data_IF_156363621483
#
_entry.id   IF_156363621483
#
_cell.length_a   1.000
_cell.length_b   1.000
_cell.length_c   1.000
_cell.angle_alpha   90.00
_cell.angle_beta   90.00
_cell.angle_gamma   90.00
#
_symmetry.space_group_name_H-M   'P 1'
#
loop_
_entity.id
_entity.type
_entity.pdbx_description
1 polymer ?
#
# COMPACT_ATOMS: atom_id res chain seq x y z
N UNK A 1 45.97 -16.98 28.71
CA UNK A 1 46.43 -16.51 27.77
C UNK A 1 45.26 -15.21 26.49
N UNK A 2 44.91 -14.28 26.98
CA UNK A 2 43.80 -12.80 26.35
C UNK A 2 44.71 -12.79 24.68
N UNK A 3 44.09 -12.25 24.06
CA UNK A 3 42.57 -11.81 23.55
C UNK A 3 42.83 -10.92 22.56
N UNK A 4 41.65 -11.26 21.44
CA UNK A 4 41.41 -9.85 20.54
C UNK A 4 41.52 -9.68 18.94
N UNK A 5 40.68 -10.06 18.08
CA UNK A 5 40.76 -8.68 17.33
C UNK A 5 38.82 -8.48 16.59
N UNK A 6 38.71 -6.86 17.78
CA UNK A 6 37.50 -6.11 17.01
C UNK A 6 37.69 -6.10 15.54
N UNK A 7 36.86 -6.06 14.29
CA UNK A 7 36.70 -4.49 14.17
C UNK A 7 34.79 -4.13 13.40
N UNK A 8 34.42 -3.18 13.51
CA UNK A 8 32.78 -3.32 13.05
C UNK A 8 32.74 -2.31 12.10
N UNK A 9 31.71 -1.97 11.52
CA UNK A 9 31.56 -0.87 10.65
C UNK A 9 32.34 -0.79 9.60
N UNK A 10 30.99 -0.94 8.13
CA UNK A 10 30.97 -0.27 7.00
C UNK A 10 29.97 -0.53 6.57
N UNK A 11 29.10 0.46 7.19
CA UNK A 11 28.15 1.18 6.15
C UNK A 11 28.40 2.47 5.39
N UNK A 12 28.80 1.90 4.13
CA UNK A 12 29.44 2.88 3.58
C UNK A 12 27.94 4.19 2.75
N UNK A 13 27.88 5.12 3.62
CA UNK A 13 26.87 6.61 3.56
C UNK A 13 27.50 7.14 2.38
N UNK A 14 27.53 7.73 1.73
CA UNK A 14 28.09 8.18 0.43
C UNK A 14 27.66 7.76 -1.08
N UNK A 15 26.61 8.26 -1.50
CA UNK A 15 26.77 8.65 -3.40
C UNK A 15 25.52 8.99 -3.27
N UNK A 16 25.31 10.38 -3.26
CA UNK A 16 23.98 11.19 -3.38
C UNK A 16 24.87 12.02 -5.17
N UNK A 17 24.42 12.06 -5.86
CA UNK A 17 24.31 12.53 -7.70
C UNK A 17 24.78 14.19 -7.47
N UNK A 18 25.69 14.75 -6.93
CA UNK A 18 26.22 16.28 -7.65
C UNK A 18 25.74 16.82 -9.03
N UNK A 19 24.01 17.43 -8.98
CA UNK A 19 23.73 17.95 -10.20
C UNK A 19 24.73 19.36 -10.15
N UNK A 20 25.51 19.31 -11.58
CA UNK A 20 26.23 20.54 -12.03
C UNK A 20 25.74 22.01 -12.52
N UNK A 21 25.80 22.48 -11.48
CA UNK A 21 25.63 24.08 -11.71
C UNK A 21 25.94 24.57 -12.63
N UNK A 22 25.37 24.34 -14.09
CA UNK A 22 25.51 25.30 -15.00
C UNK A 22 24.97 26.83 -14.39
N UNK A 23 26.27 27.79 -14.80
CA UNK A 23 25.86 29.47 -14.57
C UNK A 23 25.17 29.67 -15.74
N UNK A 24 24.12 30.80 -15.06
CA UNK A 24 23.49 31.45 -15.93
C UNK A 24 23.65 33.15 -15.34
N UNK A 25 24.25 33.92 -16.39
CA UNK A 25 24.56 35.31 -16.09
C UNK A 25 23.80 35.62 -17.37
N UNK A 26 22.76 36.48 -16.94
CA UNK A 26 21.73 37.11 -17.34
C UNK A 26 21.72 38.29 -16.95
N UNK A 27 21.88 40.02 -17.70
CA UNK A 27 21.62 41.26 -17.29
C UNK A 27 20.36 41.78 -17.71
N UNK A 28 20.03 42.87 -17.19
CA UNK A 28 18.84 44.05 -18.03
C UNK A 28 17.47 43.35 -18.57
N UNK A 29 16.66 44.17 -18.40
CA UNK A 29 16.25 45.90 -17.96
C UNK A 29 15.12 46.19 -17.80
N UNK A 30 14.71 47.21 -17.72
CA UNK A 30 12.61 47.68 -18.20
C UNK A 30 11.64 47.21 -17.04
N UNK A 31 11.80 48.04 -16.43
CA UNK A 31 10.17 47.86 -16.07
C UNK A 31 9.07 49.08 -16.92
N UNK A 32 7.67 48.76 -17.11
CA UNK A 32 6.83 49.14 -17.04
C UNK A 32 5.34 48.66 -16.70
N UNK A 33 4.93 49.81 -15.97
CA UNK A 33 4.04 50.18 -15.21
C UNK A 33 2.38 50.27 -15.96
N UNK A 34 2.13 49.41 -16.69
CA UNK A 34 0.69 49.68 -17.18
C UNK A 34 -0.68 49.30 -16.03
N UNK A 35 -0.75 50.41 -15.58
CA UNK A 35 -2.22 50.09 -14.92
C UNK A 35 -3.75 49.99 -15.67
N UNK A 36 -3.90 48.86 -15.67
CA UNK A 36 -5.05 48.38 -16.41
C UNK A 36 -6.69 48.17 -14.83
N UNK A 37 -6.96 49.51 -14.31
CA UNK A 37 -8.34 49.21 -13.83
C UNK A 37 -9.07 47.96 -14.19
N UNK A 38 -9.41 47.02 -13.62
CA UNK A 38 -10.03 46.37 -14.05
C UNK A 38 -10.32 45.36 -13.19
N UNK A 39 -11.18 45.42 -12.12
CA UNK A 39 -11.49 44.56 -10.76
C UNK A 39 -12.11 43.29 -11.53
N UNK A 40 -10.92 42.21 -11.83
CA UNK A 40 -11.32 40.80 -11.42
C UNK A 40 -11.20 40.66 -10.24
N UNK A 41 -12.32 40.30 -9.59
CA UNK A 41 -12.70 39.64 -8.58
C UNK A 41 -11.76 38.37 -8.37
N UNK A 42 -10.49 38.15 -8.65
CA UNK A 42 -9.80 36.78 -8.16
C UNK A 42 -10.59 36.36 -7.62
N UNK A 43 -11.54 35.43 -7.71
CA UNK A 43 -12.15 33.79 -7.15
C UNK A 43 -10.65 33.02 -7.19
N UNK A 44 -10.06 33.90 -5.58
CA UNK A 44 -8.66 33.12 -4.98
C UNK A 44 -9.11 31.95 -4.33
N UNK A 45 -9.48 30.97 -5.35
CA UNK A 45 -10.19 29.56 -5.04
C UNK A 45 -8.56 29.09 -4.02
N UNK A 46 -8.97 28.83 -2.34
CA UNK A 46 -7.68 27.68 -2.20
C UNK A 46 -7.48 27.10 -2.72
N UNK A 47 -6.34 26.42 -3.33
CA UNK A 47 -5.56 25.25 -4.03
C UNK A 47 -5.99 24.25 -2.89
N UNK A 48 -6.74 23.01 -4.16
CA UNK A 48 -8.06 22.25 -3.50
C UNK A 48 -6.75 21.53 -2.05
N UNK A 49 -7.02 20.98 -1.13
CA UNK A 49 -6.39 20.29 -0.34
C UNK A 49 -5.65 19.06 -0.86
N UNK A 50 -4.96 18.29 -0.30
CA UNK A 50 -4.70 16.87 -0.84
C UNK A 50 -6.01 15.97 -0.38
N UNK A 51 -6.66 16.17 0.19
CA UNK A 51 -7.55 15.01 0.68
C UNK A 51 -8.64 15.47 -0.51
N UNK A 52 -8.69 16.90 -0.52
CA UNK A 52 -10.34 16.80 -1.89
C UNK A 52 -9.49 16.74 -3.17
N UNK A 53 -7.75 16.51 -3.56
CA UNK A 53 -7.50 15.98 -5.19
C UNK A 53 -7.81 14.67 -4.80
N UNK A 54 -7.51 14.01 -4.00
CA UNK A 54 -7.88 11.93 -4.06
C UNK A 54 -9.28 12.20 -4.21
N UNK A 55 -10.20 12.36 -3.54
CA UNK A 55 -11.78 12.70 -3.64
C UNK A 55 -11.94 12.95 -5.32
N UNK A 56 -11.85 13.66 -5.45
CA UNK A 56 -11.59 13.90 -7.13
C UNK A 56 -10.83 12.88 -7.97
N UNK A 57 -9.58 12.39 -7.73
CA UNK A 57 -9.42 11.26 -8.74
C UNK A 57 -10.71 10.52 -8.14
N UNK A 58 -10.73 10.05 -7.17
CA UNK A 58 -12.08 8.60 -6.93
C UNK A 58 -12.87 9.02 -7.83
N UNK A 59 -13.39 10.03 -7.59
CA UNK A 59 -15.16 10.66 -8.33
C UNK A 59 -15.11 10.43 -9.17
N UNK A 60 -14.01 10.80 -10.58
CA UNK A 60 -13.03 10.85 -11.85
C UNK A 60 -12.85 9.13 -12.24
N UNK A 61 -12.92 8.25 -11.51
CA UNK A 61 -12.35 6.99 -11.43
C UNK A 61 -11.28 6.86 -11.41
N UNK A 62 -10.41 7.82 -11.79
CA UNK A 62 -8.53 7.36 -11.74
C UNK A 62 -8.20 6.76 -10.66
N UNK A 63 -8.53 6.93 -9.39
CA UNK A 63 -8.40 5.95 -8.38
C UNK A 63 -9.47 5.52 -7.40
N UNK A 64 -9.05 4.20 -7.18
CA UNK A 64 -10.18 3.41 -6.46
C UNK A 64 -10.76 3.93 -5.26
N UNK A 65 -12.09 4.06 -5.36
CA UNK A 65 -12.74 4.73 -4.21
C UNK A 65 -12.85 3.71 -2.95
N UNK A 66 -12.04 4.00 -1.91
CA UNK A 66 -11.84 3.32 -0.96
C UNK A 66 -12.78 3.67 0.39
N UNK A 67 -12.79 3.04 1.26
CA UNK A 67 -13.62 3.21 2.58
C UNK A 67 -12.30 3.81 3.58
N UNK A 68 -12.99 4.58 3.96
CA UNK A 68 -11.58 5.74 4.88
C UNK A 68 -12.18 6.10 5.95
N UNK A 69 -12.88 5.20 6.28
CA UNK A 69 -13.75 5.35 8.06
C UNK A 69 -12.63 5.20 9.18
N UNK A 70 -12.53 5.36 10.07
CA UNK A 70 -12.00 5.06 11.40
C UNK A 70 -11.97 3.74 11.68
N UNK A 71 -13.26 3.03 11.18
CA UNK A 71 -13.44 1.24 11.66
C UNK A 71 -12.53 0.36 11.06
N UNK A 72 -11.81 0.24 11.58
CA UNK A 72 -10.60 -1.04 11.05
C UNK A 72 -11.49 -2.03 10.26
N UNK A 73 -12.00 -2.41 11.08
CA UNK A 73 -12.91 -4.00 10.43
C UNK A 73 -13.45 -3.11 9.06
N UNK A 74 -14.35 -1.92 8.99
CA UNK A 74 -15.01 -1.15 7.79
C UNK A 74 -16.25 -2.22 7.46
N UNK A 75 -17.03 -1.65 6.27
CA UNK A 75 -17.93 -2.59 5.85
C UNK A 75 -17.77 -3.89 5.14
N UNK A 76 -18.57 -4.55 5.09
CA UNK A 76 -18.64 -6.30 4.78
C UNK A 76 -19.80 -6.85 5.39
N UNK A 77 -20.42 -6.69 3.85
CA UNK A 77 -22.06 -6.87 4.20
C UNK A 77 -22.29 -8.22 3.79
N UNK A 78 -21.67 -8.61 2.89
CA UNK A 78 -21.82 -10.24 2.69
C UNK A 78 -21.56 -11.22 3.82
N UNK A 79 -20.40 -10.62 4.96
CA UNK A 79 -19.36 -11.32 6.01
C UNK A 79 -18.77 -12.40 5.28
N UNK A 80 -18.12 -12.36 3.94
CA UNK A 80 -17.08 -12.67 3.58
C UNK A 80 -15.78 -12.70 3.64
N UNK A 81 -15.24 -11.71 4.72
CA UNK A 81 -14.00 -11.44 5.64
C UNK A 81 -13.37 -10.60 4.64
N UNK A 82 -13.54 -9.74 3.82
CA UNK A 82 -13.48 -8.85 2.85
C UNK A 82 -13.71 -7.39 3.12
N UNK A 83 -13.66 -6.24 2.78
CA UNK A 83 -14.24 -4.59 3.06
C UNK A 83 -14.88 -4.69 1.32
N UNK A 84 -16.25 -4.48 1.39
CA UNK A 84 -16.86 -4.30 0.21
C UNK A 84 -16.55 -3.39 -0.52
N UNK A 85 -15.47 -2.09 -0.47
CA UNK A 85 -14.39 -1.31 -1.39
C UNK A 85 -13.65 -1.95 -2.24
N UNK A 86 -13.01 -3.04 -1.40
CA UNK A 86 -12.05 -3.83 -1.60
C UNK A 86 -12.56 -4.89 -2.86
N UNK A 87 -13.73 -5.91 -2.53
CA UNK A 87 -14.30 -6.74 -3.07
C UNK A 87 -14.87 -5.95 -4.50
N UNK A 88 -15.19 -4.59 -4.59
CA UNK A 88 -15.68 -3.97 -5.69
C UNK A 88 -15.01 -3.46 -6.57
N UNK A 89 -13.53 -3.58 -6.03
CA UNK A 89 -12.04 -3.03 -6.83
C UNK A 89 -11.85 -4.42 -7.26
N UNK A 90 -11.75 -5.90 -6.40
CA UNK A 90 -11.26 -6.56 -7.46
C UNK A 90 -12.06 -6.83 -8.66
N UNK A 91 -13.16 -6.78 -8.23
CA UNK A 91 -14.51 -7.43 -9.69
C UNK A 91 -14.28 -6.09 -10.62
N UNK A 92 -14.11 -5.43 -10.41
CA UNK A 92 -13.73 -4.52 -11.56
C UNK A 92 -12.69 -4.63 -12.39
N UNK A 93 -11.21 -5.29 -11.48
CA UNK A 93 -10.04 -5.78 -12.51
C UNK A 93 -10.28 -6.38 -13.71
N UNK A 94 -9.70 -6.30 -14.76
CA UNK A 94 -9.43 -6.98 -15.78
C UNK A 94 -8.47 -8.39 -15.83
N UNK A 95 -8.89 -9.18 -15.01
CA UNK A 95 -8.04 -10.49 -14.80
C UNK A 95 -9.38 -11.47 -14.89
N UNK A 96 -8.61 -12.87 -15.11
CA UNK A 96 -9.20 -13.54 -15.12
C UNK A 96 -10.36 -14.45 -13.60
N UNK A 97 -11.39 -14.84 -13.30
CA UNK A 97 -11.70 -15.31 -12.12
C UNK A 97 -11.29 -15.83 -11.42
N UNK A 98 -10.38 -16.57 -11.56
CA UNK A 98 -9.00 -17.64 -10.93
C UNK A 98 -7.97 -16.55 -10.76
N UNK A 99 -7.74 -15.66 -11.12
CA UNK A 99 -6.85 -14.10 -10.45
C UNK A 99 -7.70 -14.17 -9.31
N UNK A 100 -9.08 -12.84 -9.76
CA UNK A 100 -9.79 -12.62 -9.18
C UNK A 100 -9.95 -13.42 -7.11
N UNK A 101 -10.32 -14.77 -7.60
CA UNK A 101 -10.14 -15.58 -6.60
C UNK A 101 -8.87 -15.53 -5.69
N UNK A 102 -8.18 -15.41 -6.41
CA UNK A 102 -6.66 -15.33 -5.64
C UNK A 102 -6.46 -14.15 -5.23
N UNK A 103 -6.82 -12.94 -5.55
CA UNK A 103 -7.00 -11.76 -4.98
C UNK A 103 -7.73 -11.55 -3.91
N UNK A 104 -8.83 -11.99 -4.02
CA UNK A 104 -9.92 -11.76 -2.56
C UNK A 104 -9.48 -13.04 -1.68
N UNK A 105 -8.93 -14.12 -1.91
CA UNK A 105 -7.39 -15.03 -0.47
C UNK A 105 -7.03 -14.13 -0.03
N UNK A 106 -6.13 -12.88 -0.91
CA UNK A 106 -4.47 -12.57 -0.12
C UNK A 106 -5.83 -11.39 0.38
N UNK A 107 -6.73 -10.48 0.14
CA UNK A 107 -7.69 -10.27 0.43
C UNK A 107 -8.02 -10.15 2.07
N UNK A 108 -8.72 -11.28 2.20
CA UNK A 108 -9.31 -12.02 3.24
C UNK A 108 -7.99 -12.00 4.60
N UNK A 109 -7.20 -12.56 3.80
CA UNK A 109 -5.88 -12.69 4.82
C UNK A 109 -5.45 -11.11 5.43
N UNK A 110 -5.07 -10.48 4.88
CA UNK A 110 -5.06 -9.34 5.08
C UNK A 110 -6.07 -8.04 6.01
N UNK A 111 -7.54 -8.29 5.82
CA UNK A 111 -8.37 -7.91 6.56
C UNK A 111 -8.22 -8.90 7.97
N UNK A 112 -8.33 -10.05 7.87
CA UNK A 112 -7.44 -11.35 9.44
C UNK A 112 -6.85 -10.47 10.15
N UNK A 113 -5.52 -10.12 9.44
CA UNK A 113 -4.36 -9.31 10.06
C UNK A 113 -4.78 -8.06 10.48
N UNK A 114 -5.42 -6.83 10.41
CA UNK A 114 -5.97 -6.26 10.85
C UNK A 114 -7.23 -6.36 12.28
N UNK A 115 -7.39 -7.54 12.27
CA UNK A 115 -8.40 -8.08 13.33
C UNK A 115 -8.19 -8.65 14.07
N UNK A 116 -6.67 -9.69 13.70
CA UNK A 116 -6.27 -10.47 14.56
C UNK A 116 -6.13 -10.39 16.03
N UNK A 117 -6.31 -10.96 17.42
CA UNK A 117 -6.07 -11.08 18.34
C UNK A 117 -4.42 -11.29 18.86
N UNK A 118 -3.43 -9.88 19.15
CA UNK A 118 -1.93 -9.83 18.81
C UNK A 118 -1.84 -10.34 20.14
N UNK A 119 -2.31 -11.13 21.20
CA UNK A 119 -1.76 -12.10 22.14
C UNK A 119 -2.21 -13.30 22.16
N UNK A 120 -3.20 -13.83 20.83
CA UNK A 120 -3.21 -15.31 20.25
C UNK A 120 -1.71 -15.70 20.05
N UNK A 121 -1.09 -16.02 20.16
CA UNK A 121 0.06 -17.00 19.02
C UNK A 121 -0.25 -17.98 18.09
N UNK A 122 -1.11 -18.58 18.90
CA UNK A 122 -1.70 -19.92 17.96
C UNK A 122 -2.38 -19.21 16.74
N UNK A 123 -3.43 -18.66 17.12
CA UNK A 123 -3.94 -17.60 16.15
C UNK A 123 -3.41 -16.71 14.98
N UNK A 124 -2.19 -15.99 15.67
CA UNK A 124 -0.97 -15.47 14.89
C UNK A 124 -0.39 -16.34 13.66
N UNK A 125 -0.10 -17.69 14.32
CA UNK A 125 0.58 -18.77 13.73
C UNK A 125 -0.07 -18.83 12.32
N UNK A 126 -1.46 -19.62 12.64
CA UNK A 126 -2.48 -19.90 11.73
C UNK A 126 -2.69 -18.87 10.76
N UNK A 127 -2.61 -17.83 11.28
CA UNK A 127 -2.69 -16.57 10.06
C UNK A 127 -1.68 -16.11 9.24
N UNK A 128 -0.49 -16.44 9.59
CA UNK A 128 0.67 -16.45 8.80
C UNK A 128 0.97 -17.56 7.87
N UNK A 129 0.30 -18.88 8.57
CA UNK A 129 -0.29 -19.89 7.53
C UNK A 129 -0.57 -19.86 6.22
N UNK A 130 -1.52 -19.18 6.81
CA UNK A 130 -2.55 -19.07 5.19
C UNK A 130 -2.09 -17.61 4.64
N UNK A 131 -1.55 -16.81 5.45
CA UNK A 131 -0.87 -15.78 4.45
C UNK A 131 0.21 -16.43 3.26
N UNK A 132 0.98 -17.20 4.06
CA UNK A 132 2.06 -18.14 2.77
C UNK A 132 0.55 -19.24 1.72
N UNK A 133 0.03 -19.36 2.19
CA UNK A 133 -0.70 -19.73 1.31
C UNK A 133 -1.30 -18.86 0.14
N UNK A 134 -2.08 -18.05 1.11
CA UNK A 134 -2.35 -16.49 -0.19
C UNK A 134 -1.74 -16.14 -1.15
N UNK A 135 0.01 -15.91 -0.54
CA UNK A 135 0.99 -15.64 -1.81
C UNK A 135 1.09 -16.70 -2.50
N UNK A 136 1.02 -17.81 -2.51
CA UNK A 136 1.61 -18.88 -3.12
C UNK A 136 0.32 -18.67 -4.05
N UNK A 137 -0.88 -18.97 -3.76
CA UNK A 137 -1.84 -18.91 -4.53
C UNK A 137 -2.31 -18.20 -5.92
N UNK A 138 -1.54 -16.65 -5.03
CA UNK A 138 -2.04 -15.59 -6.35
C UNK A 138 -0.41 -15.31 -6.98
N UNK A 139 0.54 -16.11 -6.60
CA UNK A 139 2.01 -16.15 -7.70
C UNK A 139 1.66 -16.98 -8.43
N UNK A 140 0.90 -18.11 -8.14
CA UNK A 140 0.54 -19.68 -9.31
C UNK A 140 -0.36 -19.31 -10.35
N UNK A 141 -1.34 -18.07 -9.94
CA UNK A 141 -2.53 -18.32 -10.55
C UNK A 141 -2.27 -16.75 -11.87
N UNK A 142 -1.43 -16.10 -11.71
CA UNK A 142 -0.73 -15.42 -12.54
C UNK A 142 0.93 -15.80 -13.62
N UNK A 143 0.98 -17.39 -13.82
CA UNK A 143 2.10 -17.98 -14.20
C UNK A 143 1.49 -18.09 -15.88
N UNK A 144 2.41 -17.37 -16.34
CA UNK A 144 4.25 -17.72 -15.45
C UNK A 144 4.53 -16.55 -15.52
N UNK A 145 3.98 -15.30 -15.42
CA UNK A 145 4.03 -14.14 -14.70
C UNK A 145 4.07 -13.91 -13.32
N UNK A 146 4.29 -14.68 -12.11
CA UNK A 146 4.26 -14.51 -11.25
C UNK A 146 4.33 -13.32 -10.51
N UNK A 147 5.15 -12.45 -10.95
CA UNK A 147 5.46 -11.11 -10.47
C UNK A 147 4.55 -10.33 -10.72
N UNK A 148 3.20 -9.87 -11.62
CA UNK A 148 1.87 -9.71 -11.06
C UNK A 148 0.72 -10.03 -10.30
N UNK A 149 1.41 -11.28 -9.75
CA UNK A 149 -0.24 -11.53 -8.98
C UNK A 149 1.11 -11.06 -7.42
N UNK A 150 1.97 -11.07 -7.65
CA UNK A 150 2.86 -10.43 -6.15
C UNK A 150 2.65 -9.05 -6.21
N UNK A 151 2.70 -8.64 -6.85
CA UNK A 151 2.61 -7.30 -7.10
C UNK A 151 0.92 -6.35 -6.95
N UNK A 152 0.15 -7.44 -7.31
CA UNK A 152 -1.75 -7.18 -6.96
C UNK A 152 -1.52 -7.80 -5.60
N UNK A 153 -1.03 -8.28 -5.03
CA UNK A 153 -0.39 -9.00 -3.19
C UNK A 153 0.18 -7.23 -2.64
N UNK A 154 0.41 -6.74 -3.05
CA UNK A 154 1.64 -5.79 -2.27
C UNK A 154 0.43 -4.58 -2.80
N UNK A 155 -0.13 -4.45 -3.58
CA UNK A 155 -1.22 -3.20 -3.94
C UNK A 155 -2.65 -3.25 -2.86
N UNK A 156 -2.70 -4.74 -2.67
CA UNK A 156 -4.24 -5.19 -1.77
C UNK A 156 -3.32 -4.68 -0.51
N UNK A 157 -2.39 -4.60 0.18
CA UNK A 157 -1.63 -4.15 1.51
C UNK A 157 -1.98 -3.14 1.34
N UNK A 158 -1.63 -2.03 0.52
CA UNK A 158 -1.71 -0.82 0.77
C UNK A 158 -3.17 -0.06 1.04
N UNK A 159 -4.18 -0.54 0.10
CA UNK A 159 -4.96 -0.42 0.31
C UNK A 159 -6.04 -0.75 1.83
N UNK A 160 -5.25 -1.85 1.74
CA UNK A 160 -5.81 -2.53 2.95
C UNK A 160 -5.57 -1.50 4.52
N UNK A 161 -4.30 -0.82 4.51
CA UNK A 161 -3.50 -0.15 5.56
C UNK A 161 -4.13 1.40 4.88
N UNK A 162 -4.90 1.43 4.01
CA UNK A 162 -5.21 2.94 4.06
C UNK A 162 -5.23 3.51 4.25
N UNK A 163 -5.71 3.52 6.04
CA UNK A 163 -6.08 4.72 7.35
C UNK A 163 -5.36 4.59 8.16
N UNK A 164 -4.82 6.01 8.87
CA UNK A 164 -4.11 5.95 10.32
C UNK A 164 -3.87 4.30 10.99
N UNK A 165 -5.67 4.44 11.49
CA UNK A 165 -5.86 3.35 12.38
C UNK A 165 -5.34 2.40 12.06
N UNK A 166 -5.78 1.66 10.83
CA UNK A 166 -5.30 0.31 9.70
C UNK A 166 -3.77 0.26 9.89
N UNK A 167 -3.22 1.62 9.34
CA UNK A 167 -1.51 1.18 9.31
C UNK A 167 -0.98 0.99 10.59
N UNK A 168 -1.67 1.67 11.47
CA UNK A 168 -0.64 1.17 12.94
C UNK A 168 -0.93 -0.05 13.52
N UNK A 169 -2.49 -0.61 13.20
CA UNK A 169 -2.97 -2.05 13.10
C UNK A 169 -1.67 -2.95 12.13
N UNK A 170 -1.91 -2.84 11.39
CA UNK A 170 -0.72 -3.46 10.56
C UNK A 170 0.76 -3.97 10.84
N UNK A 171 1.09 -2.33 11.27
CA UNK A 171 2.06 -2.40 11.95
C UNK A 171 2.41 -3.16 13.47
N UNK A 172 0.98 -3.27 14.34
CA UNK A 172 1.17 -3.67 15.14
C UNK A 172 1.37 -5.40 14.85
N UNK A 173 0.37 -6.06 14.38
CA UNK A 173 0.49 -7.56 13.56
C UNK A 173 2.28 -8.04 13.14
N UNK A 174 2.78 -7.34 12.24
CA UNK A 174 3.77 -6.98 12.01
C UNK A 174 5.11 -6.82 13.04
N UNK A 175 4.95 -6.18 14.25
CA UNK A 175 5.56 -6.42 15.22
C UNK A 175 5.75 -7.82 16.03
N UNK A 176 3.83 -8.16 15.92
CA UNK A 176 3.70 -9.63 17.22
C UNK A 176 4.56 -10.75 16.18
N UNK A 177 4.13 -10.81 15.15
CA UNK A 177 4.91 -11.42 14.25
C UNK A 177 6.53 -11.29 13.60
N UNK A 178 7.20 -10.83 14.23
CA UNK A 178 8.65 -9.94 14.03
C UNK A 178 9.56 -11.50 14.77
N UNK A 179 10.04 -12.30 13.82
CA UNK A 179 11.18 -13.15 14.51
C UNK A 179 10.42 -14.56 14.04
N UNK A 180 9.21 -14.65 14.04
CA UNK A 180 8.70 -15.98 13.24
C UNK A 180 8.82 -16.48 11.93
N UNK A 181 8.86 -17.47 11.53
CA UNK A 181 8.91 -18.25 10.71
C UNK A 181 7.60 -19.46 9.93
N UNK A 182 7.58 -18.89 8.56
CA UNK A 182 6.33 -19.67 8.02
C UNK A 182 6.52 -20.21 7.11
N UNK A 183 6.58 -21.23 6.60
CA UNK A 183 7.33 -22.12 5.84
C UNK A 183 6.28 -21.80 4.43
N UNK A 184 6.84 -22.11 3.41
CA UNK A 184 6.10 -21.49 2.08
C UNK A 184 5.46 -23.02 1.36
N UNK A 185 3.90 -23.24 1.80
CA UNK A 185 3.33 -24.53 1.31
C UNK A 185 3.41 -25.06 0.25
N UNK A 186 3.65 -26.65 0.23
CA UNK A 186 3.33 -27.59 -1.17
C UNK A 186 2.10 -27.89 -1.58
N UNK A 187 1.73 -28.05 -2.70
CA UNK A 187 0.45 -28.53 -3.57
C UNK A 187 -0.50 -27.29 -3.68
N UNK A 188 -1.89 -27.25 -4.30
CA UNK A 188 -2.09 -26.19 -4.34
C UNK A 188 -2.85 -25.63 -3.64
N UNK A 189 -3.27 -24.04 -2.85
CA UNK A 189 -3.33 -23.31 -1.96
C UNK A 189 -4.45 -22.43 -1.76
N UNK A 190 -5.00 -22.17 -3.36
CA UNK A 190 -6.19 -21.62 -3.63
C UNK A 190 -7.02 -22.09 -3.01
N UNK A 191 -8.36 -21.05 -2.28
CA UNK A 191 -9.01 -21.41 -1.85
C UNK A 191 -9.89 -22.23 -2.76
N UNK A 192 -11.31 -22.71 -3.03
CA UNK A 192 -12.54 -23.03 -3.59
C UNK A 192 -13.25 -21.85 -4.55
#
# INVERSE_FOLDING_TARGET
>A
MTPSREIASQWDSRRLPTHSAKRLLAMSLCATLTACGGGRKSDTTAPATLAEQIQQLEASGKLPQLDRSDDIRGPDKDNNGIRDDIDAWIAALPITDAQKRAAQQVARVQQAELLVNLNDQAGLQALGDRSMAGVKCIGDSFKPDYQRGLDLSAQLESMMANTKNRALQYLAYNRARSGSVTELPSGNTCEP
#
